data_IF_689908681599
#
_entry.id   IF_689908681599
#
_cell.length_a   1.000
_cell.length_b   1.000
_cell.length_c   1.000
_cell.angle_alpha   90.00
_cell.angle_beta   90.00
_cell.angle_gamma   90.00
#
_symmetry.space_group_name_H-M   'P 1'
#
loop_
_entity.id
_entity.type
_entity.pdbx_description
1 polymer ?
#
# COMPACT_ATOMS: atom_id res chain seq x y z
N UNK A 1 -1.18 -12.77 -0.28
CA UNK A 1 -0.09 -11.98 0.42
C UNK A 1 -0.01 -10.91 0.29
N UNK A 2 1.53 -10.95 1.18
CA UNK A 2 1.57 -9.28 2.31
C UNK A 2 1.56 -9.84 3.47
N UNK A 3 1.79 -10.87 3.69
CA UNK A 3 2.01 -11.86 5.31
C UNK A 3 0.49 -11.74 5.67
N UNK A 4 -0.66 -11.91 5.04
CA UNK A 4 -2.05 -11.61 5.23
C UNK A 4 -2.44 -11.12 6.64
N UNK A 5 -1.53 -9.61 6.66
CA UNK A 5 -1.53 -8.38 6.95
C UNK A 5 -1.19 -9.24 8.50
N UNK A 6 -0.20 -9.84 8.78
CA UNK A 6 0.29 -9.47 9.91
C UNK A 6 2.01 -8.65 9.81
N UNK A 7 1.93 -8.42 11.34
CA UNK A 7 3.41 -6.94 11.24
C UNK A 7 4.23 -8.05 11.28
N UNK A 8 5.50 -7.72 10.12
CA UNK A 8 6.86 -7.63 10.11
C UNK A 8 7.63 -7.89 11.57
N UNK A 9 7.77 -8.74 11.98
CA UNK A 9 8.66 -8.36 13.27
C UNK A 9 10.01 -9.05 12.96
N UNK A 10 10.72 -9.72 12.24
CA UNK A 10 12.05 -10.01 11.48
C UNK A 10 12.16 -9.30 10.24
N UNK A 11 13.62 -8.73 10.32
CA UNK A 11 14.20 -8.16 9.40
C UNK A 11 14.33 -9.24 8.49
N UNK A 12 13.92 -9.24 6.76
CA UNK A 12 14.32 -9.97 5.71
C UNK A 12 15.18 -9.22 4.81
N UNK A 13 15.50 -8.28 5.09
CA UNK A 13 16.52 -7.44 4.59
C UNK A 13 18.00 -8.55 4.47
N UNK A 14 19.24 -8.40 3.75
CA UNK A 14 20.09 -8.77 3.27
C UNK A 14 21.14 -7.65 4.19
N UNK A 15 21.16 -6.85 4.27
CA UNK A 15 21.96 -5.82 4.84
C UNK A 15 22.57 -5.70 6.32
N UNK A 16 24.05 -6.30 6.28
CA UNK A 16 24.88 -6.57 7.35
C UNK A 16 24.30 -6.13 8.37
N UNK A 17 23.49 -4.34 8.43
CA UNK A 17 22.97 -3.95 9.65
C UNK A 17 21.98 -4.02 9.96
N UNK A 18 20.87 -4.99 9.29
CA UNK A 18 19.96 -5.29 9.43
C UNK A 18 19.98 -6.56 9.92
N UNK A 19 20.88 -7.64 9.63
CA UNK A 19 21.53 -9.04 9.93
C UNK A 19 20.68 -9.56 11.40
N UNK A 20 19.80 -10.25 11.88
CA UNK A 20 19.26 -10.30 13.11
C UNK A 20 18.35 -9.92 14.04
N UNK A 21 18.29 -8.64 13.00
CA UNK A 21 17.45 -7.61 13.49
C UNK A 21 15.77 -8.63 14.09
N UNK A 22 15.50 -8.13 14.76
CA UNK A 22 13.74 -8.47 15.50
C UNK A 22 12.89 -7.84 16.28
N UNK A 23 12.08 -7.23 16.25
CA UNK A 23 11.56 -6.98 17.08
C UNK A 23 11.13 -7.53 18.51
N UNK A 24 11.61 -7.24 19.74
CA UNK A 24 11.16 -8.17 20.76
C UNK A 24 10.05 -9.22 20.93
N UNK A 25 10.24 -10.36 21.23
CA UNK A 25 9.24 -11.38 21.11
C UNK A 25 8.03 -10.72 22.14
N UNK A 26 6.96 -10.15 21.51
CA UNK A 26 5.58 -9.59 21.55
C UNK A 26 5.71 -8.31 21.26
N UNK A 27 6.04 -8.09 20.68
CA UNK A 27 6.39 -6.66 19.90
C UNK A 27 5.49 -7.05 18.66
N UNK A 28 4.49 -6.09 18.30
CA UNK A 28 3.29 -5.95 17.73
C UNK A 28 3.29 -4.82 16.61
N UNK A 29 4.20 -4.28 16.79
CA UNK A 29 4.44 -2.66 16.08
C UNK A 29 5.65 -2.25 16.68
N UNK A 30 6.91 -0.86 15.82
CA UNK A 30 7.24 -0.35 16.33
C UNK A 30 6.19 1.09 16.57
N UNK A 31 7.87 1.28 18.21
CA UNK A 31 7.23 2.60 19.14
C UNK A 31 7.76 3.34 18.32
N UNK A 32 7.28 4.77 19.25
CA UNK A 32 8.07 6.12 18.53
C UNK A 32 9.08 6.14 20.34
N UNK A 33 10.05 6.04 20.26
CA UNK A 33 10.88 6.40 21.58
C UNK A 33 11.30 7.91 21.78
N UNK A 34 10.61 8.49 22.69
CA UNK A 34 11.02 10.21 22.78
C UNK A 34 12.18 10.55 22.78
N UNK A 35 12.88 9.50 23.88
CA UNK A 35 14.37 9.41 24.24
C UNK A 35 15.77 8.95 22.99
N UNK A 36 15.01 8.57 21.90
CA UNK A 36 15.16 7.93 20.84
C UNK A 36 14.68 7.52 19.48
N UNK A 37 14.28 8.68 18.57
CA UNK A 37 13.61 9.05 17.73
C UNK A 37 13.66 7.83 16.59
N UNK A 38 15.27 7.84 16.51
CA UNK A 38 16.14 7.73 15.53
C UNK A 38 15.90 6.09 15.56
N UNK A 39 15.43 5.30 16.88
CA UNK A 39 15.10 3.85 16.96
C UNK A 39 14.30 3.37 15.93
N UNK A 40 13.10 4.16 15.94
CA UNK A 40 11.70 4.01 14.95
C UNK A 40 12.26 3.62 13.38
N UNK A 41 13.27 4.75 12.84
CA UNK A 41 13.91 5.32 11.93
C UNK A 41 14.28 3.74 11.60
N UNK A 42 15.37 3.08 12.38
CA UNK A 42 16.03 2.07 12.25
C UNK A 42 15.79 0.63 12.03
N UNK A 43 14.76 0.79 13.05
CA UNK A 43 13.58 -0.43 12.80
C UNK A 43 13.31 -0.73 11.27
N UNK A 44 12.45 0.38 11.35
CA UNK A 44 11.42 0.49 10.12
C UNK A 44 12.20 0.25 8.82
N UNK A 45 13.67 0.94 8.74
CA UNK A 45 14.55 0.43 7.77
C UNK A 45 15.18 -1.01 7.78
N UNK A 46 14.82 -1.90 8.69
CA UNK A 46 15.43 -2.91 8.74
C UNK A 46 14.17 -3.88 8.25
N UNK A 47 13.07 -3.35 9.05
CA UNK A 47 11.68 -4.86 8.20
C UNK A 47 10.51 -4.18 7.08
N UNK A 48 11.31 -2.78 6.54
CA UNK A 48 10.65 -2.05 4.89
C UNK A 48 11.67 -3.01 4.02
N UNK A 49 12.44 -3.86 3.88
CA UNK A 49 13.40 -4.21 2.67
C UNK A 49 12.49 -5.78 2.79
N UNK A 50 11.47 -5.87 1.34
CA UNK A 50 10.89 -7.28 1.50
C UNK A 50 11.81 -8.13 0.45
N UNK A 51 11.46 -8.71 0.85
CA UNK A 51 12.22 -10.03 -0.44
C UNK A 51 11.43 -10.31 -1.43
N UNK A 52 11.67 -10.20 -2.78
CA UNK A 52 11.14 -10.49 -3.75
C UNK A 52 10.41 -11.44 -3.96
N UNK A 53 10.66 -13.05 -3.21
CA UNK A 53 10.44 -14.04 -3.14
C UNK A 53 8.50 -14.52 -3.32
N UNK A 54 7.90 -13.99 -2.57
CA UNK A 54 6.68 -13.81 -2.37
C UNK A 54 5.99 -13.99 -3.69
N UNK A 55 4.82 -14.01 -3.41
CA UNK A 55 3.73 -14.31 -4.62
C UNK A 55 3.74 -12.76 -5.54
N UNK A 56 4.11 -13.33 -6.98
CA UNK A 56 4.50 -12.49 -7.77
C UNK A 56 3.12 -11.21 -8.37
N UNK A 57 2.11 -11.17 -7.25
CA UNK A 57 1.00 -10.16 -7.61
C UNK A 57 0.57 -9.56 -6.24
N UNK A 58 0.67 -8.57 -5.87
CA UNK A 58 0.71 -7.70 -4.69
C UNK A 58 -0.97 -7.69 -4.11
N UNK A 59 -1.26 -7.68 -3.37
CA UNK A 59 -2.42 -7.54 -2.05
C UNK A 59 -2.72 -6.99 -1.47
N UNK A 60 -2.54 -5.32 -1.51
CA UNK A 60 -2.16 -4.83 -0.71
C UNK A 60 -3.54 -4.51 0.52
N UNK A 61 -4.38 -4.55 -0.58
CA UNK A 61 -5.83 -4.13 -0.17
C UNK A 61 -6.53 -5.46 1.07
N UNK A 62 -6.02 -6.31 0.86
CA UNK A 62 -6.41 -7.64 1.81
C UNK A 62 -6.03 -7.54 2.44
N UNK A 63 -4.55 -7.43 2.60
CA UNK A 63 -3.75 -7.80 3.37
C UNK A 63 -4.16 -6.54 4.69
N UNK A 64 -4.21 -5.14 3.78
CA UNK A 64 -4.65 -4.29 5.46
C UNK A 64 -5.91 -4.49 5.52
N UNK A 65 -6.94 -5.19 5.16
CA UNK A 65 -8.25 -6.05 5.36
C UNK A 65 -8.17 -6.87 6.45
N UNK A 66 -7.62 -7.59 6.09
CA UNK A 66 -7.13 -8.59 7.33
C UNK A 66 -6.20 -8.46 8.25
N UNK A 67 -5.27 -7.53 8.45
CA UNK A 67 -4.74 -6.81 9.84
C UNK A 67 -5.78 -6.41 10.66
N UNK A 68 -6.50 -5.75 9.78
CA UNK A 68 -7.53 -5.12 11.23
C UNK A 68 -8.59 -5.90 11.31
N UNK A 69 -8.75 -7.19 10.85
CA UNK A 69 -10.38 -8.04 10.78
C UNK A 69 -9.53 -9.58 11.50
N UNK A 70 -8.70 -9.92 10.83
CA UNK A 70 -8.38 -11.48 11.04
C UNK A 70 -7.40 -11.35 12.41
N UNK A 71 -6.17 -10.10 12.26
CA UNK A 71 -4.75 -9.96 12.96
C UNK A 71 -5.24 -9.17 14.24
N UNK A 72 -6.05 -8.29 14.46
CA UNK A 72 -6.36 -7.32 15.26
C UNK A 72 -7.07 -7.83 16.60
N UNK A 73 -7.57 -8.91 17.00
CA UNK A 73 -8.27 -9.41 17.85
C UNK A 73 -7.17 -9.88 18.81
N UNK A 74 -7.77 -9.77 20.47
CA UNK A 74 -7.04 -10.50 21.59
C UNK A 74 -6.28 -11.85 21.08
N UNK A 75 -5.52 -12.19 21.25
CA UNK A 75 -4.58 -13.07 21.09
C UNK A 75 -4.08 -13.55 19.81
N UNK A 76 -4.33 -12.64 18.17
CA UNK A 76 -3.29 -12.81 17.49
C UNK A 76 -2.56 -11.63 17.56
N UNK A 77 -2.40 -12.08 15.85
CA UNK A 77 -0.44 -11.45 15.19
C UNK A 77 -0.92 -10.02 15.35
N UNK A 78 -1.44 -8.90 15.59
CA UNK A 78 -1.59 -7.40 15.51
C UNK A 78 -2.29 -6.92 16.56
N UNK A 79 -2.39 -7.77 17.89
CA UNK A 79 -3.60 -7.66 18.91
C UNK A 79 -2.61 -6.39 19.56
N UNK A 80 -4.02 -5.41 20.04
CA UNK A 80 -2.84 -3.98 20.66
C UNK A 80 -2.99 -2.78 19.56
N UNK A 81 -2.81 -3.10 18.19
CA UNK A 81 -2.27 -1.89 17.54
C UNK A 81 -3.63 -0.87 17.34
N UNK A 82 -4.56 -1.43 17.83
CA UNK A 82 -6.45 -0.99 17.02
C UNK A 82 -6.42 -0.59 18.38
N UNK A 83 -6.35 0.77 19.11
CA UNK A 83 -6.56 1.42 20.13
C UNK A 83 -7.66 2.54 20.04
N UNK A 84 -8.53 2.39 21.15
CA UNK A 84 -9.89 3.15 20.87
C UNK A 84 -9.16 4.53 21.01
N UNK A 85 -8.08 5.68 20.97
CA UNK A 85 -8.21 6.51 21.12
C UNK A 85 -6.83 7.30 20.56
N UNK A 86 -6.77 6.30 19.28
CA UNK A 86 -5.74 6.38 18.12
C UNK A 86 -6.43 6.66 16.78
N UNK A 87 -5.96 8.02 15.97
CA UNK A 87 -5.65 7.77 14.24
C UNK A 87 -5.50 6.70 14.04
N UNK A 88 -6.15 5.59 13.02
CA UNK A 88 -5.41 4.79 11.95
C UNK A 88 -5.22 5.33 10.65
N UNK A 89 -3.91 5.09 9.90
CA UNK A 89 -3.32 5.35 8.54
C UNK A 89 -2.96 4.25 7.89
N UNK A 90 -3.72 4.09 6.80
CA UNK A 90 -3.06 2.86 5.94
C UNK A 90 -2.09 4.05 4.72
N UNK A 91 -1.26 3.29 4.87
CA UNK A 91 -0.09 4.03 4.22
C UNK A 91 0.59 3.05 3.21
N UNK A 92 0.20 2.90 1.84
CA UNK A 92 0.39 1.81 0.45
C UNK A 92 1.55 2.28 -0.05
N UNK A 93 3.17 1.67 -0.04
CA UNK A 93 4.02 1.88 -0.50
C UNK A 93 4.48 0.87 -1.70
N UNK A 94 4.07 0.93 -2.89
CA UNK A 94 4.10 -0.10 -3.61
C UNK A 94 4.36 0.41 -5.14
N UNK A 95 4.97 -0.38 -6.18
CA UNK A 95 5.53 -0.02 -7.81
C UNK A 95 4.55 -1.13 -8.27
N UNK A 96 3.07 -1.87 -7.67
CA UNK A 96 2.69 -2.38 -8.53
C UNK A 96 1.08 -2.39 -7.77
N UNK A 97 -0.09 -2.48 -8.63
CA UNK A 97 -1.41 -2.79 -8.38
C UNK A 97 -1.94 -3.44 -7.56
N UNK A 98 -3.09 -3.16 -7.24
CA UNK A 98 -3.99 -3.82 -5.90
C UNK A 98 -4.24 -5.43 -6.49
N UNK A 99 -3.49 -6.55 -6.24
CA UNK A 99 -4.38 -7.80 -7.14
C UNK A 99 -5.27 -8.51 -6.17
N UNK A 100 -5.69 -8.15 -5.19
CA UNK A 100 -6.79 -8.58 -3.90
C UNK A 100 -7.62 -9.52 -4.86
N UNK A 101 -7.07 -11.05 -4.62
CA UNK A 101 -7.96 -11.87 -5.98
C UNK A 101 -9.06 -12.42 -4.92
N UNK A 102 -9.95 -12.36 -5.33
CA UNK A 102 -11.75 -12.99 -4.76
C UNK A 102 -11.34 -14.57 -5.63
N UNK A 103 -10.75 -15.09 -6.51
CA UNK A 103 -10.86 -16.09 -7.92
C UNK A 103 -9.23 -16.35 -7.24
N UNK A 104 -9.05 -17.83 -6.87
CA UNK A 104 -7.04 -17.78 -6.59
C UNK A 104 -6.96 -18.64 -7.71
N UNK A 105 -7.60 -18.57 -9.16
CA UNK A 105 -7.12 -18.94 -10.44
C UNK A 105 -6.06 -17.85 -11.04
N UNK A 106 -6.65 -16.86 -10.88
CA UNK A 106 -5.16 -16.18 -11.11
C UNK A 106 -3.89 -16.28 -10.59
N UNK A 107 -3.41 -17.11 -9.99
CA UNK A 107 -2.44 -17.51 -9.59
C UNK A 107 -1.86 -19.02 -10.23
N UNK A 108 -3.19 -19.62 -10.72
CA UNK A 108 -2.55 -20.65 -11.52
C UNK A 108 -1.06 -20.83 -12.85
N UNK A 109 0.01 -21.10 -11.72
CA UNK A 109 0.99 -21.75 -12.58
C UNK A 109 1.35 -22.30 -14.21
N UNK A 110 0.22 -23.32 -14.53
CA UNK A 110 -0.51 -24.08 -15.36
C UNK A 110 -0.40 -23.34 -16.87
N UNK A 111 0.25 -23.96 -17.55
CA UNK A 111 0.60 -23.48 -19.19
C UNK A 111 -1.10 -23.62 -19.53
N UNK A 112 -2.35 -24.31 -19.16
CA UNK A 112 -3.39 -24.09 -19.32
C UNK A 112 -4.01 -22.77 -18.51
N UNK A 113 -3.57 -22.22 -17.66
CA UNK A 113 -3.86 -21.04 -17.03
C UNK A 113 -3.35 -19.81 -17.92
N UNK A 114 -2.15 -19.96 -18.08
CA UNK A 114 -1.64 -18.95 -19.14
C UNK A 114 -2.15 -18.62 -20.56
N UNK A 115 -3.03 -19.43 -20.79
CA UNK A 115 -3.58 -19.66 -21.93
C UNK A 115 -4.71 -18.86 -21.74
N UNK A 116 -5.46 -19.30 -20.81
CA UNK A 116 -6.92 -18.81 -20.34
C UNK A 116 -6.79 -17.48 -19.98
N UNK A 117 -6.03 -17.03 -19.38
CA UNK A 117 -5.75 -15.70 -18.42
C UNK A 117 -4.81 -14.86 -19.03
N UNK A 118 -3.81 -14.96 -19.67
CA UNK A 118 -2.26 -14.49 -20.21
C UNK A 118 -1.24 -14.74 -19.17
N UNK A 119 -0.02 -14.00 -19.09
CA UNK A 119 0.75 -13.81 -18.18
C UNK A 119 0.31 -13.72 -16.96
N UNK A 120 1.25 -13.93 -16.12
CA UNK A 120 0.83 -13.82 -14.45
C UNK A 120 1.01 -11.87 -14.20
N UNK A 121 1.96 -11.25 -14.67
CA UNK A 121 1.66 -9.62 -14.34
C UNK A 121 0.87 -9.04 -14.89
N UNK A 122 0.04 -9.18 -16.13
CA UNK A 122 -1.23 -8.82 -16.92
C UNK A 122 -2.54 -9.26 -16.61
N UNK A 123 -2.69 -10.21 -14.95
CA UNK A 123 -4.10 -11.09 -14.94
C UNK A 123 -4.96 -9.82 -13.70
N UNK A 124 -4.46 -9.38 -13.29
CA UNK A 124 -5.03 -8.54 -12.22
C UNK A 124 -5.60 -7.09 -13.02
N UNK A 125 -5.03 -6.62 -14.12
CA UNK A 125 -5.75 -5.77 -15.10
C UNK A 125 -6.62 -6.15 -15.98
N UNK A 126 -5.77 -7.22 -16.06
CA UNK A 126 -6.97 -7.84 -17.51
C UNK A 126 -7.94 -8.78 -17.41
N UNK A 127 -8.49 -9.42 -15.64
CA UNK A 127 -9.22 -10.21 -15.44
C UNK A 127 -9.66 -9.47 -14.31
N UNK A 128 -10.36 -8.02 -14.06
CA UNK A 128 -10.98 -7.55 -12.92
C UNK A 128 -11.96 -8.32 -12.17
N UNK A 129 -13.27 -8.79 -12.85
CA UNK A 129 -14.29 -9.71 -12.38
C UNK A 129 -13.39 -11.55 -11.62
N UNK A 130 -12.01 -11.26 -11.30
CA UNK A 130 -11.53 -12.12 -10.36
C UNK A 130 -10.84 -11.58 -9.00
N UNK A 131 -11.36 -10.12 -9.09
CA UNK A 131 -10.69 -9.24 -7.82
C UNK A 131 -11.63 -8.99 -7.12
N UNK A 132 -11.15 -9.01 -5.92
CA UNK A 132 -12.79 -8.14 -4.93
C UNK A 132 -12.86 -7.15 -4.96
N UNK A 133 -13.89 -6.71 -5.49
CA UNK A 133 -14.45 -4.82 -5.33
C UNK A 133 -13.73 -4.33 -4.23
N UNK A 134 -13.19 -3.18 -4.89
CA UNK A 134 -12.68 -1.67 -4.22
C UNK A 134 -13.74 -1.51 -2.84
N UNK A 135 -14.75 -1.07 -3.13
CA UNK A 135 -16.09 -1.40 -2.20
C UNK A 135 -15.82 -1.94 -0.78
N UNK A 136 -15.76 -3.04 -1.14
CA UNK A 136 -15.16 -3.96 0.02
C UNK A 136 -14.04 -3.59 0.98
N UNK A 137 -13.15 -2.80 0.63
CA UNK A 137 -11.61 -2.10 1.13
C UNK A 137 -12.81 -1.08 1.48
N UNK A 138 -12.88 -0.13 0.75
CA UNK A 138 -13.79 1.51 1.04
C UNK A 138 -14.23 1.00 2.56
N UNK A 139 -15.39 0.45 2.44
CA UNK A 139 -16.61 -0.25 3.60
C UNK A 139 -15.58 -0.37 4.39
N UNK A 140 -14.80 -1.34 4.53
CA UNK A 140 -14.41 -1.54 6.04
C UNK A 140 -13.23 -0.82 6.63
N UNK A 141 -12.73 0.05 5.79
CA UNK A 141 -11.42 1.11 6.27
C UNK A 141 -12.62 2.65 6.93
N UNK A 142 -14.34 2.87 6.34
CA UNK A 142 -14.80 3.54 6.81
C UNK A 142 -15.37 3.17 7.91
N UNK A 143 -15.97 1.89 8.05
CA UNK A 143 -16.48 1.46 9.18
C UNK A 143 -15.89 1.12 10.03
N UNK A 144 -14.42 1.08 10.30
CA UNK A 144 -13.11 1.39 11.28
C UNK A 144 -13.13 2.24 11.99
N UNK A 145 -13.36 3.45 11.08
CA UNK A 145 -13.34 5.18 11.81
C UNK A 145 -14.56 5.47 12.35
N UNK A 146 -15.72 4.80 11.99
CA UNK A 146 -17.63 4.46 12.39
C UNK A 146 -16.90 3.65 14.07
N UNK A 147 -16.77 2.49 14.36
CA UNK A 147 -16.78 1.89 15.12
C UNK A 147 -15.79 2.34 16.11
N UNK A 148 -14.94 3.13 15.99
CA UNK A 148 -13.39 3.95 16.50
C UNK A 148 -14.04 5.42 17.21
N UNK A 149 -15.13 5.90 16.77
CA UNK A 149 -15.76 7.43 16.18
C UNK A 149 -14.00 8.24 16.54
N UNK A 150 -13.54 7.75 15.63
CA UNK A 150 -11.66 8.07 15.21
C UNK A 150 -11.54 7.85 13.37
N UNK A 151 -10.40 9.20 13.13
CA UNK A 151 -10.20 9.32 11.78
C UNK A 151 -9.61 8.22 11.19
N UNK A 152 -9.45 7.94 10.14
CA UNK A 152 -8.67 7.05 9.22
C UNK A 152 -8.27 7.64 7.85
N UNK A 153 -6.93 7.29 7.62
CA UNK A 153 -6.55 8.31 6.20
C UNK A 153 -5.71 7.13 5.22
N UNK A 154 -6.14 7.34 4.56
CA UNK A 154 -5.38 6.68 3.43
C UNK A 154 -4.38 7.16 2.04
N UNK A 155 -3.01 6.64 2.27
CA UNK A 155 -2.04 7.24 1.80
C UNK A 155 -1.80 6.44 0.72
N UNK A 156 -1.26 7.02 -0.15
CA UNK A 156 -0.68 5.99 -1.40
C UNK A 156 0.63 6.53 -2.27
N UNK A 157 1.85 5.75 -2.25
CA UNK A 157 2.83 6.17 -3.11
C UNK A 157 2.80 5.30 -4.07
N UNK A 158 2.67 5.34 -5.04
CA UNK A 158 2.30 4.18 -6.21
C UNK A 158 2.29 4.61 -7.39
N UNK A 159 2.65 3.70 -8.20
CA UNK A 159 2.12 4.00 -9.89
C UNK A 159 1.45 4.90 -10.37
N UNK A 160 1.88 6.21 -10.58
CA UNK A 160 1.22 7.46 -11.37
C UNK A 160 1.71 8.06 -12.00
N UNK A 161 1.48 8.73 -13.12
CA UNK A 161 2.19 10.06 -13.65
C UNK A 161 2.60 10.78 -12.73
N UNK A 162 3.52 11.16 -12.07
CA UNK A 162 3.94 12.53 -11.20
C UNK A 162 3.27 14.06 -11.60
N UNK A 163 2.96 14.48 -12.60
CA UNK A 163 2.13 15.20 -13.18
C UNK A 163 1.04 15.51 -12.27
N UNK A 164 0.38 14.22 -11.66
CA UNK A 164 -1.13 14.81 -11.41
C UNK A 164 -0.67 15.19 -9.52
N UNK A 165 0.85 14.57 -9.44
CA UNK A 165 0.87 14.35 -7.69
C UNK A 165 1.89 15.38 -7.40
N UNK A 166 1.76 16.68 -8.05
CA UNK A 166 2.80 18.42 -7.54
C UNK A 166 2.39 18.69 -6.07
N UNK A 167 0.55 18.18 -6.31
CA UNK A 167 -0.18 18.54 -4.85
C UNK A 167 -0.31 17.40 -4.80
N UNK A 168 -0.04 16.18 -3.05
CA UNK A 168 -0.56 15.03 -3.07
C UNK A 168 -2.20 15.04 -2.32
N UNK A 169 -2.65 15.99 -1.72
CA UNK A 169 -3.84 16.44 -1.52
C UNK A 169 -4.76 16.70 -2.27
N UNK A 170 -4.50 16.95 -3.32
CA UNK A 170 -5.39 17.89 -4.43
C UNK A 170 -4.99 17.43 -5.75
N UNK A 171 -5.27 15.98 -5.99
CA UNK A 171 -5.40 15.57 -7.59
C UNK A 171 -6.53 15.15 -7.87
N UNK A 172 -6.59 15.98 -9.13
CA UNK A 172 -7.49 15.57 -10.22
C UNK A 172 -7.47 14.01 -10.88
N UNK A 173 -8.48 13.22 -9.80
CA UNK A 173 -8.33 11.78 -9.83
C UNK A 173 -9.29 10.87 -11.35
N UNK A 174 -9.72 12.17 -11.84
CA UNK A 174 -10.67 11.66 -13.00
C UNK A 174 -9.88 11.78 -14.69
N UNK A 175 -9.17 13.36 -14.02
CA UNK A 175 -8.01 13.42 -15.31
C UNK A 175 -7.00 12.27 -15.00
N UNK A 176 -6.50 12.12 -13.89
CA UNK A 176 -5.59 10.91 -13.96
C UNK A 176 -6.11 9.57 -14.24
N UNK A 177 -7.25 8.62 -13.76
CA UNK A 177 -7.86 7.66 -14.48
C UNK A 177 -8.07 8.11 -15.21
N UNK A 178 -7.88 8.81 -16.53
CA UNK A 178 -8.49 8.97 -17.66
C UNK A 178 -6.96 8.90 -18.72
N UNK A 179 -5.66 9.51 -18.07
CA UNK A 179 -4.72 9.28 -19.19
C UNK A 179 -4.26 7.89 -19.51
N UNK A 180 -4.01 7.42 -20.78
CA UNK A 180 -3.62 7.03 -21.39
C UNK A 180 -2.29 6.39 -20.42
N UNK A 181 -1.87 6.70 -19.92
CA UNK A 181 -0.47 5.77 -19.44
C UNK A 181 -1.19 5.50 -18.32
N UNK A 182 -1.98 5.80 -18.04
CA UNK A 182 -2.99 4.65 -16.55
C UNK A 182 -4.04 3.74 -17.11
N UNK A 183 -3.98 3.47 -18.74
CA UNK A 183 -4.80 2.42 -18.96
C UNK A 183 -3.51 1.35 -18.93
N UNK A 184 -4.24 -0.08 -18.97
CA UNK A 184 -3.38 -1.42 -18.32
C UNK A 184 -3.42 -1.57 -20.00
N UNK A 185 -2.06 -1.74 -20.06
CA UNK A 185 -1.67 -2.26 -21.86
C UNK A 185 -0.64 -3.55 -21.66
N UNK A 186 -0.12 -4.38 -22.05
CA UNK A 186 0.98 -5.30 -21.92
C UNK A 186 2.43 -4.01 -22.21
N UNK A 187 3.40 -4.72 -22.38
CA UNK A 187 4.70 -3.81 -22.06
C UNK A 187 5.37 -4.57 -23.24
N UNK A 188 5.13 -3.90 -24.48
CA UNK A 188 5.69 -5.00 -25.92
C UNK A 188 7.63 -5.06 -25.64
N UNK A 189 8.09 -4.52 -24.69
CA UNK A 189 9.44 -4.38 -24.60
C UNK A 189 9.63 -5.21 -23.16
N UNK A 190 8.96 -5.47 -22.82
CA UNK A 190 8.83 -7.04 -21.59
C UNK A 190 7.69 -7.61 -21.26
N UNK A 191 7.49 -8.71 -22.57
CA UNK A 191 6.14 -9.39 -22.51
C UNK A 191 5.65 -9.94 -21.74
N UNK A 192 4.42 -10.09 -21.16
CA UNK A 192 3.69 -10.45 -19.78
C UNK A 192 3.83 -9.57 -18.60
N UNK A 193 4.59 -8.24 -18.75
CA UNK A 193 4.23 -7.56 -17.90
C UNK A 193 3.68 -6.33 -18.58
N UNK A 194 2.71 -5.28 -17.53
CA UNK A 194 1.94 -4.36 -18.17
C UNK A 194 3.04 -3.16 -18.37
N UNK A 195 2.66 -2.17 -18.86
CA UNK A 195 3.27 -1.03 -19.82
C UNK A 195 3.35 0.19 -18.45
N UNK A 196 4.74 0.64 -18.18
CA UNK A 196 4.63 1.70 -16.92
C UNK A 196 3.98 2.75 -17.78
N UNK A 197 2.93 2.86 -16.27
CA UNK A 197 2.56 4.55 -15.90
C UNK A 197 3.25 5.69 -15.87
N UNK A 198 4.46 5.19 -15.04
CA UNK A 198 5.80 6.25 -14.32
C UNK A 198 7.00 5.23 -14.90
N UNK A 199 8.03 6.49 -15.10
CA UNK A 199 9.37 6.18 -14.89
C UNK A 199 10.22 7.08 -13.79
N UNK A 200 11.29 6.08 -13.47
CA UNK A 200 12.37 7.61 -13.14
C UNK A 200 13.56 6.95 -13.25
N UNK A 201 14.55 7.45 -14.08
CA UNK A 201 16.13 7.55 -14.53
C UNK A 201 16.67 6.57 -13.54
N UNK A 202 16.85 5.77 -13.89
CA UNK A 202 17.64 4.57 -12.20
C UNK A 202 17.14 3.84 -11.35
N UNK A 203 16.00 4.87 -11.19
CA UNK A 203 15.58 4.45 -9.50
C UNK A 203 14.26 3.03 -10.02
N UNK A 204 14.04 2.86 -10.92
CA UNK A 204 12.52 2.06 -11.56
C UNK A 204 11.13 2.57 -12.41
N UNK A 205 10.82 1.69 -12.45
CA UNK A 205 9.00 1.64 -12.81
C UNK A 205 8.14 0.81 -12.45
N UNK A 206 6.94 1.56 -12.62
CA UNK A 206 5.71 1.45 -12.03
C UNK A 206 4.40 1.34 -13.09
N UNK A 207 3.96 -0.04 -13.20
CA UNK A 207 2.58 0.10 -13.87
C UNK A 207 1.66 0.63 -13.17
N UNK A 208 0.01 0.85 -14.11
CA UNK A 208 -1.02 1.61 -13.56
C UNK A 208 -1.78 1.32 -12.32
N UNK A 209 -1.25 1.59 -11.23
CA UNK A 209 -1.74 1.66 -9.84
C UNK A 209 -3.11 2.04 -9.58
N UNK A 210 -4.51 1.59 -10.60
CA UNK A 210 -5.76 2.11 -10.64
C UNK A 210 -6.69 1.83 -9.21
N UNK A 211 -6.49 0.66 -8.96
CA UNK A 211 -7.53 -0.10 -7.93
C UNK A 211 -7.46 0.67 -6.60
N UNK A 212 -5.39 1.34 -6.08
CA UNK A 212 -5.00 1.91 -5.02
C UNK A 212 -5.65 2.96 -5.26
N UNK A 213 -5.30 3.73 -6.35
CA UNK A 213 -6.03 5.36 -6.41
C UNK A 213 -7.24 5.63 -6.12
N UNK A 214 -8.44 4.11 -6.85
CA UNK A 214 -9.65 4.83 -6.88
C UNK A 214 -9.93 4.55 -5.01
N UNK A 215 -9.45 3.33 -4.16
CA UNK A 215 -9.21 3.67 -2.74
C UNK A 215 -8.76 4.94 -2.22
N UNK A 216 -7.79 5.43 -2.51
CA UNK A 216 -7.50 6.86 -2.15
C UNK A 216 -8.71 8.04 -2.32
N UNK A 217 -9.03 7.87 -3.57
CA UNK A 217 -9.63 8.61 -4.26
C UNK A 217 -10.95 9.05 -2.83
N UNK A 218 -11.33 8.27 -2.75
CA UNK A 218 -12.61 7.66 -1.50
C UNK A 218 -12.28 8.22 -0.06
N UNK A 219 -11.44 8.73 -0.31
CA UNK A 219 -10.34 9.27 1.23
C UNK A 219 -10.48 10.62 1.11
N UNK A 220 -10.31 10.96 -0.22
CA UNK A 220 -9.47 11.98 -0.65
C UNK A 220 -10.74 13.32 -0.91
N UNK A 221 -11.85 12.87 -0.54
CA UNK A 221 -13.20 13.69 -0.63
C UNK A 221 -13.77 14.12 0.36
N UNK A 222 -13.04 13.40 1.51
CA UNK A 222 -13.24 14.27 2.72
C UNK A 222 -11.88 14.62 3.39
N UNK A 223 -10.89 14.88 2.43
CA UNK A 223 -9.72 15.33 3.08
C UNK A 223 -8.80 14.28 4.05
N UNK A 224 -8.72 12.98 3.71
CA UNK A 224 -8.41 11.95 4.36
C UNK A 224 -7.38 10.91 3.46
N UNK A 225 -7.49 11.20 2.33
CA UNK A 225 -6.54 10.73 1.08
C UNK A 225 -5.59 11.50 0.86
N UNK A 226 -4.50 10.85 0.46
CA UNK A 226 -3.18 11.45 -0.17
C UNK A 226 -2.72 10.49 -1.41
N UNK A 227 -2.52 11.18 -2.30
CA UNK A 227 -1.82 9.96 -3.77
C UNK A 227 -0.33 11.33 -3.89
N UNK A 228 0.65 10.01 -4.18
CA UNK A 228 1.68 10.26 -4.49
C UNK A 228 2.57 9.25 -5.81
N UNK A 229 3.47 9.95 -6.78
CA UNK A 229 3.66 9.08 -7.13
C UNK A 229 5.33 8.44 -6.88
N UNK A 230 5.23 6.84 -6.96
CA UNK A 230 6.65 6.51 -6.37
C UNK A 230 7.79 6.70 -7.35
N UNK A 231 7.53 6.50 -8.98
CA UNK A 231 8.43 6.96 -9.63
C UNK A 231 9.36 8.14 -9.49
N UNK A 232 9.82 8.51 -8.57
CA UNK A 232 10.84 10.19 -7.69
C UNK A 232 11.79 9.44 -7.56
N UNK A 233 13.27 10.38 -7.53
CA UNK A 233 14.18 10.06 -6.81
C UNK A 233 14.40 10.00 -5.05
N UNK A 234 13.63 10.46 -4.49
CA UNK A 234 13.73 10.52 -3.31
C UNK A 234 11.84 11.21 -2.75
N UNK A 235 11.62 10.06 -2.03
CA UNK A 235 9.92 9.85 -1.22
C UNK A 235 9.59 10.73 -0.28
N UNK A 236 10.92 11.52 0.38
CA UNK A 236 10.38 12.14 1.37
C UNK A 236 9.93 13.13 1.40
N UNK A 237 9.68 13.96 0.33
CA UNK A 237 8.06 14.93 0.65
C UNK A 237 7.20 14.26 0.56
N UNK A 238 6.47 13.06 -0.08
CA UNK A 238 5.56 12.53 -0.39
C UNK A 238 5.13 11.80 1.46
N UNK A 239 6.30 11.46 2.30
CA UNK A 239 6.28 10.79 3.65
C UNK A 239 5.96 12.01 4.35
N UNK A 240 6.71 13.26 4.13
CA UNK A 240 6.71 14.72 4.66
C UNK A 240 5.04 15.01 4.43
N UNK A 241 4.24 15.17 3.44
CA UNK A 241 2.97 15.25 3.25
C UNK A 241 2.07 14.20 3.99
N UNK A 242 2.53 12.98 4.45
CA UNK A 242 1.70 12.38 5.42
C UNK A 242 1.66 12.25 6.16
N UNK A 243 3.30 12.89 6.66
CA UNK A 243 3.64 13.31 8.03
C UNK A 243 2.39 14.68 8.65
N UNK A 244 2.31 15.46 8.01
CA UNK A 244 1.56 16.43 8.07
C UNK A 244 0.49 16.43 8.18
N UNK A 245 -0.40 15.83 7.23
CA UNK A 245 -2.06 15.30 6.59
C UNK A 245 -2.06 14.39 8.22
N UNK A 246 -1.29 13.40 9.06
CA UNK A 246 -1.58 12.70 10.38
C UNK A 246 -1.32 13.88 11.53
N UNK A 247 -0.22 15.07 11.65
CA UNK A 247 -0.19 16.03 12.53
C UNK A 247 -1.33 16.69 12.10
N UNK A 248 -2.31 17.31 11.34
CA UNK A 248 -3.08 18.27 11.17
C UNK A 248 -4.67 17.10 12.10
N UNK A 249 -4.25 15.65 12.00
CA UNK A 249 -5.71 15.55 12.49
C UNK A 249 -5.56 14.60 14.20
N UNK A 250 -4.42 14.62 14.68
CA UNK A 250 -3.71 14.71 15.93
C UNK A 250 -3.37 15.58 17.00
N UNK A 251 -3.10 16.83 16.63
CA UNK A 251 -3.18 18.35 17.03
C UNK A 251 -4.44 18.83 17.02
N UNK A 252 -4.93 19.56 17.98
CA UNK A 252 -6.13 20.99 17.41
C UNK A 252 -5.41 21.57 17.10
N UNK A 253 -5.95 22.65 16.34
CA UNK A 253 -5.35 23.90 15.38
C UNK A 253 -5.13 24.57 16.63
N UNK A 254 -4.27 25.72 16.73
CA UNK A 254 -4.43 26.46 17.31
C UNK A 254 -5.63 27.37 17.48
N UNK A 255 -6.10 27.73 18.83
CA UNK A 255 -7.14 29.09 18.84
C UNK A 255 -6.76 30.31 18.44
#
# INVERSE_FOLDING_TARGET
DGDDGRFVYEARSAEAACAGFVVPEGGRWLELDPADPDALARGFSCLAELGTNGCGLEQQLEASLASITRHAGEGEANAGFLRSDSLIAFVFVTDEDDCSAADPSIFDPSPAARTALGPLGTRCAFHPDRLHPISRYVTAFKNLALDREGDVLVAAITGVPRSYTTDPLNVDYDALLADPAMTPVEDELNPGQLAPACSFGGVGSAPPARRIVQVVEEFAQTGDGLLASICQADLRPAVESIAELVAGRICPAPE
#
